data_IF_847462583412
#
_entry.id   IF_847462583412
#
_cell.length_a   1.000
_cell.length_b   1.000
_cell.length_c   1.000
_cell.angle_alpha   90.00
_cell.angle_beta   90.00
_cell.angle_gamma   90.00
#
_symmetry.space_group_name_H-M   'P 1'
#
loop_
_entity.id
_entity.type
_entity.pdbx_description
1 polymer ?
#
# COMPACT_ATOMS: atom_id res chain seq x y z
N UNK A 1 8.77 -29.84 -19.37
CA UNK A 1 8.38 -28.43 -19.49
C UNK A 1 7.48 -28.11 -19.20
N UNK A 2 6.54 -28.01 -18.17
CA UNK A 2 4.83 -27.73 -18.53
C UNK A 2 4.69 -27.25 -17.15
N UNK A 3 5.24 -26.74 -16.15
CA UNK A 3 5.12 -26.57 -14.43
C UNK A 3 4.77 -25.40 -14.27
N UNK A 4 4.61 -24.14 -14.84
CA UNK A 4 4.33 -22.91 -14.93
C UNK A 4 2.81 -22.40 -15.22
N UNK A 5 1.89 -23.15 -16.44
CA UNK A 5 0.87 -22.40 -16.75
C UNK A 5 -0.43 -23.40 -15.81
N UNK A 6 -1.88 -22.86 -16.23
CA UNK A 6 -2.86 -23.03 -14.97
C UNK A 6 -2.84 -25.14 -15.22
N UNK A 7 -3.12 -25.66 -13.62
CA UNK A 7 -2.89 -27.15 -13.99
C UNK A 7 -4.33 -27.86 -15.03
N UNK A 8 -4.44 -28.57 -15.91
CA UNK A 8 -4.93 -28.42 -16.79
C UNK A 8 -6.07 -30.53 -16.13
N UNK A 9 -7.05 -29.75 -16.63
CA UNK A 9 -7.92 -29.26 -17.11
C UNK A 9 -8.45 -28.21 -16.97
N UNK A 10 -7.97 -27.00 -16.03
CA UNK A 10 -8.73 -26.43 -15.29
C UNK A 10 -8.00 -24.66 -16.76
N UNK A 11 -8.63 -24.05 -17.52
CA UNK A 11 -8.43 -23.04 -18.19
C UNK A 11 -8.68 -21.21 -17.20
N UNK A 12 -8.31 -20.23 -17.45
CA UNK A 12 -8.08 -18.92 -17.04
C UNK A 12 -9.97 -18.37 -17.24
N UNK A 13 -10.64 -19.05 -17.79
CA UNK A 13 -11.71 -18.46 -17.74
C UNK A 13 -12.64 -19.38 -16.95
N UNK A 14 -12.62 -21.09 -16.91
CA UNK A 14 -12.78 -21.66 -15.79
C UNK A 14 -12.95 -21.11 -13.96
N UNK A 15 -11.65 -20.44 -13.77
CA UNK A 15 -11.87 -20.00 -12.66
C UNK A 15 -12.73 -18.43 -12.04
N UNK A 16 -13.51 -18.01 -13.49
CA UNK A 16 -14.50 -17.06 -13.20
C UNK A 16 -15.72 -17.66 -12.81
N UNK A 17 -15.94 -18.99 -12.61
CA UNK A 17 -17.10 -19.79 -12.13
C UNK A 17 -16.64 -21.08 -11.30
N UNK A 18 -18.04 -21.91 -10.90
CA UNK A 18 -17.50 -23.16 -9.91
C UNK A 18 -16.65 -24.51 -10.82
N UNK A 19 -15.06 -24.33 -10.33
CA UNK A 19 -14.75 -25.79 -10.60
C UNK A 19 -14.02 -26.30 -9.51
N UNK A 20 -13.67 -27.27 -9.77
CA UNK A 20 -12.92 -28.20 -8.74
C UNK A 20 -11.16 -27.76 -8.79
N UNK A 21 -11.02 -27.71 -7.12
CA UNK A 21 -9.46 -27.44 -6.96
C UNK A 21 -8.52 -28.39 -7.19
N UNK A 22 -7.62 -28.32 -8.06
CA UNK A 22 -6.69 -29.26 -8.70
C UNK A 22 -5.45 -28.66 -8.29
N UNK A 23 -4.68 -29.04 -7.27
CA UNK A 23 -3.51 -28.36 -6.31
C UNK A 23 -2.40 -29.14 -7.57
N UNK A 24 -1.17 -28.33 -7.85
CA UNK A 24 -0.10 -28.73 -8.58
C UNK A 24 0.42 -29.91 -7.43
N UNK A 25 0.73 -29.36 -6.03
CA UNK A 25 1.45 -30.35 -5.42
C UNK A 25 -0.04 -30.71 -4.19
N UNK A 26 -0.55 -31.86 -4.37
CA UNK A 26 -1.65 -31.80 -3.21
C UNK A 26 -1.27 -32.16 -1.69
N UNK A 27 0.06 -32.81 -1.69
CA UNK A 27 0.80 -32.97 -0.51
C UNK A 27 0.69 -31.13 0.45
N UNK A 28 1.04 -30.02 -0.03
CA UNK A 28 1.19 -28.55 0.56
C UNK A 28 -0.40 -28.26 0.50
N UNK A 29 -0.81 -28.87 -0.48
CA UNK A 29 -3.01 -28.18 -0.35
C UNK A 29 -2.79 -28.68 0.69
N UNK A 30 -2.60 -30.05 0.70
CA UNK A 30 -3.22 -31.13 2.28
C UNK A 30 -2.59 -30.89 3.27
N UNK A 31 -1.68 -29.73 3.33
CA UNK A 31 -0.83 -29.16 4.85
C UNK A 31 -1.76 -28.32 4.79
N UNK A 32 -1.86 -27.21 4.05
CA UNK A 32 -2.51 -26.17 4.07
C UNK A 32 -4.04 -25.69 4.75
N UNK A 33 -4.76 -27.21 3.55
CA UNK A 33 -6.09 -27.17 4.61
C UNK A 33 -5.80 -27.71 5.74
N UNK A 34 -5.00 -28.59 6.32
CA UNK A 34 -5.30 -29.61 7.81
C UNK A 34 -4.65 -28.34 8.40
N UNK A 35 -4.04 -26.92 8.20
CA UNK A 35 -3.79 -25.71 8.99
C UNK A 35 -5.19 -25.07 8.99
N UNK A 36 -6.25 -25.13 8.25
CA UNK A 36 -7.37 -24.35 7.74
C UNK A 36 -6.65 -22.98 7.00
N UNK A 37 -5.58 -22.69 6.76
CA UNK A 37 -5.25 -21.68 5.43
C UNK A 37 -5.87 -21.57 4.31
N UNK A 38 -6.18 -22.65 3.51
CA UNK A 38 -6.80 -22.64 2.19
C UNK A 38 -8.17 -23.59 2.22
N UNK A 39 -9.39 -23.32 1.69
CA UNK A 39 -10.44 -24.30 1.20
C UNK A 39 -9.77 -25.49 0.24
N UNK A 40 -11.28 -26.39 0.07
CA UNK A 40 -10.84 -27.66 -0.90
C UNK A 40 -11.25 -27.45 -1.97
N UNK A 41 -12.60 -26.73 -2.29
CA UNK A 41 -13.13 -26.59 -2.71
C UNK A 41 -13.35 -25.77 -4.43
N UNK A 42 -12.38 -24.63 -4.10
CA UNK A 42 -12.00 -24.12 -5.59
C UNK A 42 -12.72 -23.30 -5.64
N UNK A 43 -13.53 -22.23 -4.51
CA UNK A 43 -14.26 -21.03 -4.90
C UNK A 43 -13.34 -20.19 -4.24
N UNK A 44 -12.29 -19.99 -3.70
CA UNK A 44 -11.53 -19.02 -3.39
C UNK A 44 -11.24 -17.60 -4.89
N UNK A 45 -11.08 -18.19 -5.76
CA UNK A 45 -11.50 -17.08 -7.04
C UNK A 45 -12.61 -16.32 -7.14
N UNK A 46 -13.72 -17.28 -7.06
CA UNK A 46 -15.18 -16.93 -7.05
C UNK A 46 -15.33 -15.51 -6.44
N UNK A 47 -14.58 -16.01 -4.64
CA UNK A 47 -15.04 -15.12 -3.35
C UNK A 47 -13.91 -13.69 -4.05
N UNK A 48 -12.86 -13.86 -4.64
CA UNK A 48 -12.06 -12.70 -4.85
C UNK A 48 -13.14 -11.97 -5.65
N UNK A 49 -13.35 -12.61 -7.10
CA UNK A 49 -14.55 -11.54 -7.77
C UNK A 49 -15.32 -11.15 -7.28
N UNK A 50 -15.93 -11.92 -6.08
CA UNK A 50 -17.61 -11.47 -5.48
C UNK A 50 -16.87 -10.36 -4.82
N UNK A 51 -16.25 -10.36 -3.99
CA UNK A 51 -15.59 -9.07 -2.95
C UNK A 51 -15.10 -7.95 -3.85
N UNK A 52 -14.31 -7.97 -4.81
CA UNK A 52 -14.00 -7.20 -6.01
C UNK A 52 -15.28 -6.21 -6.47
N UNK A 53 -16.00 -7.07 -6.81
CA UNK A 53 -17.42 -6.63 -7.47
C UNK A 53 -18.40 -5.94 -6.34
N UNK A 54 -18.57 -6.40 -5.58
CA UNK A 54 -18.98 -5.93 -4.49
C UNK A 54 -18.77 -4.45 -3.71
N UNK A 55 -16.92 -4.09 -4.00
CA UNK A 55 -16.65 -2.68 -3.60
C UNK A 55 -16.38 -1.84 -5.23
N UNK A 56 -17.06 -2.62 -6.14
CA UNK A 56 -17.07 -1.67 -7.18
C UNK A 56 -15.55 -1.56 -7.69
N UNK A 57 -14.84 -2.46 -8.20
CA UNK A 57 -13.63 -2.92 -8.65
C UNK A 57 -13.98 -3.82 -9.88
N UNK A 58 -13.10 -3.64 -10.55
CA UNK A 58 -13.10 -4.38 -12.15
C UNK A 58 -12.63 -5.60 -11.67
N UNK A 59 -13.21 -6.99 -12.49
CA UNK A 59 -13.21 -8.19 -11.96
C UNK A 59 -11.53 -8.54 -12.22
N UNK A 60 -10.80 -9.19 -11.79
CA UNK A 60 -9.98 -10.00 -11.68
C UNK A 60 -9.50 -10.40 -13.20
N UNK A 61 -7.97 -10.04 -13.83
CA UNK A 61 -7.86 -10.87 -15.19
C UNK A 61 -6.33 -12.06 -15.00
N UNK A 62 -7.45 -13.45 -15.32
CA UNK A 62 -6.74 -14.45 -15.57
C UNK A 62 -6.20 -14.62 -16.88
N UNK A 63 -5.06 -14.97 -16.96
CA UNK A 63 -4.28 -15.09 -18.37
C UNK A 63 -2.90 -16.16 -17.79
N UNK A 64 -2.72 -16.85 -19.12
CA UNK A 64 -1.22 -17.57 -19.34
C UNK A 64 -0.40 -16.67 -20.08
N UNK A 65 0.49 -16.23 -19.66
CA UNK A 65 1.45 -14.99 -20.23
C UNK A 65 2.83 -15.95 -20.05
N UNK A 66 3.64 -15.64 -21.61
CA UNK A 66 5.28 -16.29 -21.35
C UNK A 66 5.49 -17.38 -20.48
N UNK A 67 5.14 -18.48 -20.74
CA UNK A 67 4.97 -19.70 -19.98
C UNK A 67 4.58 -19.57 -18.31
N UNK A 68 3.91 -18.97 -17.95
CA UNK A 68 3.21 -18.60 -16.47
C UNK A 68 1.85 -18.70 -16.30
N UNK A 69 1.47 -18.42 -15.41
CA UNK A 69 -0.11 -18.35 -14.98
C UNK A 69 0.19 -16.62 -14.03
N UNK A 70 -0.53 -15.86 -14.89
CA UNK A 70 -0.46 -14.09 -14.13
C UNK A 70 -2.30 -14.00 -13.85
N UNK A 71 -2.10 -13.50 -12.53
CA UNK A 71 -3.56 -12.84 -12.07
C UNK A 71 -3.27 -11.42 -12.12
N UNK A 72 -3.71 -10.50 -12.33
CA UNK A 72 -3.82 -8.94 -12.05
C UNK A 72 -5.24 -8.81 -11.69
N UNK A 73 -4.99 -7.80 -10.44
CA UNK A 73 -6.19 -7.44 -9.37
C UNK A 73 -5.89 -6.08 -9.61
N UNK A 74 -6.80 -4.86 -10.56
CA UNK A 74 -6.93 -3.66 -9.92
C UNK A 74 -7.62 -3.46 -8.92
N UNK A 75 -6.83 -2.31 -7.96
CA UNK A 75 -6.98 -1.55 -6.36
C UNK A 75 -8.11 -0.18 -6.92
N UNK A 76 -9.00 0.48 -6.04
CA UNK A 76 -9.74 1.27 -6.17
C UNK A 76 -8.66 3.02 -6.34
N UNK A 77 -7.79 2.68 -6.67
CA UNK A 77 -6.78 3.87 -7.07
C UNK A 77 -6.81 4.77 -6.19
N UNK A 78 -6.00 6.09 -7.10
CA UNK A 78 -5.26 7.26 -6.19
C UNK A 78 -6.54 7.61 -5.28
N UNK A 79 -7.49 7.74 -5.45
CA UNK A 79 -8.59 8.72 -4.32
C UNK A 79 -8.27 7.91 -2.88
N UNK A 80 -8.45 6.33 -3.05
CA UNK A 80 -8.26 5.39 -1.81
C UNK A 80 -6.76 5.63 -1.66
N UNK A 81 -6.16 5.88 -1.82
CA UNK A 81 -4.83 6.13 -1.36
C UNK A 81 -4.52 7.39 -0.79
N UNK A 82 -4.81 8.63 -1.18
CA UNK A 82 -5.47 9.59 -0.55
C UNK A 82 -6.38 9.66 0.80
N UNK A 83 -7.14 8.90 0.94
CA UNK A 83 -8.23 8.33 2.09
C UNK A 83 -7.48 7.73 2.80
N UNK A 84 -6.46 6.44 2.60
CA UNK A 84 -5.77 5.94 3.59
C UNK A 84 -4.57 7.16 4.37
N UNK A 85 -4.26 7.81 3.27
CA UNK A 85 -3.12 8.26 3.87
C UNK A 85 -3.73 9.91 4.87
N UNK A 86 -4.99 10.09 4.37
CA UNK A 86 -6.05 11.01 5.39
C UNK A 86 -6.26 10.66 6.35
N UNK A 87 -6.67 8.99 6.65
CA UNK A 87 -6.40 8.02 8.09
C UNK A 87 -4.86 8.23 8.67
N UNK A 88 -3.94 7.99 8.14
CA UNK A 88 -2.63 7.57 8.77
C UNK A 88 -2.12 8.70 9.28
N UNK A 89 -2.99 10.34 8.43
CA UNK A 89 -2.17 11.39 9.09
C UNK A 89 -3.24 12.04 10.46
N UNK A 90 -4.80 11.66 10.30
CA UNK A 90 -5.27 11.73 11.86
C UNK A 90 -4.64 11.38 12.89
N UNK A 91 -4.48 9.46 12.73
CA UNK A 91 -4.11 8.70 13.82
C UNK A 91 -2.15 9.60 14.49
N UNK A 92 -1.34 9.83 13.44
CA UNK A 92 -0.55 10.60 13.81
C UNK A 92 -0.72 12.08 14.31
N UNK A 93 -2.05 12.47 14.82
CA UNK A 93 -2.23 13.65 15.30
C UNK A 93 -1.44 15.35 14.09
N UNK A 94 -1.57 14.76 12.92
CA UNK A 94 -0.97 15.72 12.18
C UNK A 94 -1.68 16.90 11.22
N UNK A 95 -1.29 17.82 11.57
CA UNK A 95 -2.00 19.13 10.77
C UNK A 95 -1.91 19.52 9.35
N UNK A 96 -2.79 20.22 8.74
CA UNK A 96 -2.41 20.85 7.39
C UNK A 96 -1.03 20.85 7.33
N UNK A 97 -0.66 22.16 8.20
CA UNK A 97 0.47 22.84 7.94
C UNK A 97 2.33 22.54 7.89
N UNK A 98 1.94 20.92 8.94
CA UNK A 98 2.72 20.11 9.12
C UNK A 98 2.94 19.10 7.86
N UNK A 99 1.63 18.93 7.15
CA UNK A 99 1.36 18.37 5.99
C UNK A 99 2.11 18.80 4.60
N UNK A 100 1.73 20.06 4.84
CA UNK A 100 2.39 20.56 3.98
C UNK A 100 4.46 20.37 3.53
N UNK A 101 4.67 21.05 5.03
CA UNK A 101 5.81 20.39 5.26
C UNK A 101 6.68 19.12 4.87
N UNK A 102 5.72 18.28 5.50
CA UNK A 102 6.21 16.85 4.95
C UNK A 102 6.63 16.39 3.23
N UNK A 103 5.18 17.10 2.41
CA UNK A 103 4.94 17.02 0.93
C UNK A 103 6.65 18.12 0.57
N UNK A 104 6.54 19.17 0.85
CA UNK A 104 7.50 19.95 0.25
C UNK A 104 9.01 19.05 0.94
N UNK A 105 9.10 18.56 1.93
CA UNK A 105 10.76 17.58 2.23
C UNK A 105 10.42 16.49 0.87
N UNK A 106 9.42 15.51 0.92
CA UNK A 106 9.18 14.68 -0.10
C UNK A 106 9.50 15.02 -1.44
N UNK A 107 9.04 16.67 -1.87
CA UNK A 107 9.88 16.66 -3.13
C UNK A 107 11.28 17.68 -3.17
N UNK A 108 11.82 18.13 -2.25
CA UNK A 108 12.83 19.24 -2.07
C UNK A 108 13.95 18.76 -1.37
N UNK A 109 13.82 17.10 -0.65
CA UNK A 109 14.72 16.71 0.04
C UNK A 109 14.63 16.97 1.41
N UNK A 110 14.66 18.16 1.92
CA UNK A 110 14.31 18.82 3.23
C UNK A 110 14.10 20.25 2.90
N UNK A 111 14.04 20.63 4.78
CA UNK A 111 13.06 21.69 4.81
C UNK A 111 13.74 22.67 6.03
N UNK A 112 14.22 23.87 5.78
CA UNK A 112 14.63 24.52 6.94
C UNK A 112 13.61 25.75 7.72
N UNK A 113 13.85 25.77 9.25
CA UNK A 113 12.79 26.56 9.81
C UNK A 113 11.95 27.62 9.15
N UNK A 114 13.25 28.71 8.11
CA UNK A 114 12.41 29.77 7.58
C UNK A 114 11.76 29.26 6.54
N UNK A 115 12.17 28.10 5.93
CA UNK A 115 10.93 27.58 4.47
C UNK A 115 9.59 27.57 5.20
N UNK A 116 9.71 26.38 6.44
CA UNK A 116 8.35 26.23 6.99
C UNK A 116 7.47 27.60 7.33
N UNK A 117 8.08 28.41 8.23
CA UNK A 117 7.17 29.73 8.50
C UNK A 117 7.34 30.64 7.05
N UNK A 118 7.71 30.62 6.09
CA UNK A 118 7.17 31.15 4.67
C UNK A 118 6.36 30.38 3.73
N UNK A 119 6.74 29.10 3.54
CA UNK A 119 5.22 27.92 3.39
C UNK A 119 3.80 28.04 3.75
N UNK A 120 4.12 28.15 5.53
CA UNK A 120 3.11 28.37 6.52
C UNK A 120 2.38 29.50 6.42
N UNK A 121 3.03 30.63 6.09
CA UNK A 121 3.10 32.23 6.87
C UNK A 121 2.76 32.41 8.33
N UNK A 122 3.99 31.63 9.02
CA UNK A 122 3.88 31.68 10.58
C UNK A 122 4.92 32.00 11.44
N UNK A 123 4.78 32.51 12.22
CA UNK A 123 6.06 32.79 13.37
C UNK A 123 6.66 31.97 13.42
N UNK A 124 8.14 32.42 13.76
CA UNK A 124 9.30 31.56 14.07
C UNK A 124 8.88 30.59 15.37
N UNK A 125 8.72 31.08 16.30
CA UNK A 125 7.96 30.69 17.77
C UNK A 125 7.14 29.45 17.30
N UNK A 126 5.88 29.48 16.51
CA UNK A 126 5.00 28.61 15.83
C UNK A 126 5.64 27.42 15.00
N UNK A 127 6.40 27.92 14.51
CA UNK A 127 6.77 26.98 13.20
C UNK A 127 8.24 26.07 14.06
N UNK A 128 8.85 26.78 15.53
CA UNK A 128 9.75 25.23 16.12
C UNK A 128 8.61 24.69 16.79
N UNK A 129 7.47 24.87 17.39
CA UNK A 129 7.15 24.00 18.34
C UNK A 129 6.22 23.24 17.50
N UNK A 130 5.73 23.29 15.72
CA UNK A 130 5.42 22.34 15.04
C UNK A 130 6.17 21.70 14.51
N UNK A 131 7.39 21.82 14.10
CA UNK A 131 8.78 21.17 14.09
C UNK A 131 9.35 19.79 14.88
N UNK A 132 9.13 20.64 16.46
CA UNK A 132 9.44 18.99 17.31
C UNK A 132 8.63 18.96 17.50
N UNK A 133 7.00 18.95 17.41
CA UNK A 133 5.84 18.16 17.39
C UNK A 133 5.80 16.72 16.16
N UNK A 134 6.64 17.24 15.49
CA UNK A 134 7.19 16.28 14.17
C UNK A 134 8.64 15.43 14.71
N UNK A 135 9.75 16.10 15.42
CA UNK A 135 10.38 15.76 15.68
C UNK A 135 10.17 14.10 17.23
N UNK A 136 9.36 14.80 17.69
CA UNK A 136 8.81 13.73 18.68
C UNK A 136 7.90 12.52 18.35
N UNK A 137 7.36 13.36 17.22
CA UNK A 137 6.47 11.96 16.47
C UNK A 137 7.52 11.00 15.35
N UNK A 138 8.73 11.28 15.22
CA UNK A 138 9.59 10.36 14.74
C UNK A 138 9.53 10.90 12.87
N UNK A 139 8.82 11.71 12.55
CA UNK A 139 8.37 11.72 10.98
C UNK A 139 9.33 12.35 10.39
N UNK A 140 9.98 13.29 11.45
CA UNK A 140 11.37 14.09 10.79
C UNK A 140 12.88 13.85 11.76
N UNK A 141 13.62 14.01 11.21
CA UNK A 141 15.13 14.32 11.61
C UNK A 141 15.70 15.06 11.71
N UNK A 142 16.42 15.89 12.51
CA UNK A 142 16.86 17.34 12.51
C UNK A 142 18.66 16.98 12.06
N UNK A 143 19.30 17.67 11.08
CA UNK A 143 20.38 17.58 10.40
C UNK A 143 20.79 18.86 10.52
N UNK A 144 22.31 19.05 10.52
CA UNK A 144 22.85 20.26 10.56
C UNK A 144 23.23 20.99 11.96
N UNK A 145 23.78 22.05 11.92
CA UNK A 145 24.14 22.76 13.22
C UNK A 145 23.55 24.57 12.90
N UNK A 146 23.24 25.17 14.22
CA UNK A 146 23.52 26.45 14.39
C UNK A 146 22.54 27.22 12.78
N UNK A 147 22.53 27.99 12.56
CA UNK A 147 21.90 28.77 10.69
C UNK A 147 22.30 27.43 9.83
N UNK A 148 22.52 26.26 9.98
CA UNK A 148 22.31 25.55 8.81
C UNK A 148 21.62 24.42 9.27
N UNK A 149 20.89 24.65 10.08
CA UNK A 149 19.70 22.97 10.58
C UNK A 149 18.88 23.11 9.35
N UNK A 150 18.48 21.90 8.86
CA UNK A 150 17.34 21.74 8.22
C UNK A 150 16.96 19.99 8.91
N UNK A 151 15.63 19.90 8.61
CA UNK A 151 15.23 18.60 8.70
C UNK A 151 14.83 17.71 7.19
N UNK A 152 14.95 16.55 7.72
CA UNK A 152 14.66 15.88 6.74
C UNK A 152 13.68 14.55 7.14
N UNK A 153 13.31 14.03 6.22
CA UNK A 153 12.16 12.51 6.47
C UNK A 153 13.07 11.91 7.35
N UNK A 154 12.29 11.05 8.52
CA UNK A 154 13.66 9.99 8.53
C UNK A 154 12.90 8.59 7.37
N UNK A 155 14.17 8.28 7.17
CA UNK A 155 13.70 7.42 5.78
C UNK A 155 13.39 5.96 6.76
N UNK A 156 12.69 5.06 6.48
CA UNK A 156 12.67 3.63 6.79
C UNK A 156 14.05 2.98 6.48
#
# INVERSE_FOLDING_TARGET
MAWRFLTKPLTPKDLKKKHKSIPRNPLIADMLFLIKYIEKWGKGTNRVIEELLDNKLPEPEFQNLSGGFEVVLTGPGKEFEEEIEREKWHVLDINERQRKAIEYIKKKGRITRNNYCKLNKIGSTYAKKELNSLLEKKIIKRKGKGKGTYYELVSE
#
